data_IF_948889188408
#
_entry.id   IF_948889188408
#
_cell.length_a   1.000
_cell.length_b   1.000
_cell.length_c   1.000
_cell.angle_alpha   90.00
_cell.angle_beta   90.00
_cell.angle_gamma   90.00
#
_symmetry.space_group_name_H-M   'P 1'
#
loop_
_entity.id
_entity.type
_entity.pdbx_description
1 polymer ?
#
# COMPACT_ATOMS: atom_id res chain seq x y z
N UNK A 1 -18.55 -10.58 -13.37
CA UNK A 1 -18.56 -11.53 -14.46
C UNK A 1 -17.61 -10.74 -15.49
N UNK A 2 -17.05 -11.58 -15.54
CA UNK A 2 -16.62 -11.39 -17.12
C UNK A 2 -17.07 -11.63 -18.19
N UNK A 3 -17.81 -10.46 -18.98
CA UNK A 3 -18.16 -10.59 -20.40
C UNK A 3 -16.98 -11.28 -20.80
N UNK A 4 -17.33 -12.23 -21.96
CA UNK A 4 -16.14 -12.81 -22.81
C UNK A 4 -16.16 -11.69 -24.00
N UNK A 5 -15.34 -11.20 -24.37
CA UNK A 5 -14.54 -10.29 -25.67
C UNK A 5 -13.70 -11.72 -26.39
N UNK A 6 -14.98 -11.69 -27.00
CA UNK A 6 -14.56 -13.57 -27.80
C UNK A 6 -13.63 -12.71 -29.08
N UNK A 7 -13.37 -11.63 -29.44
CA UNK A 7 -12.72 -11.18 -30.31
C UNK A 7 -11.70 -10.20 -29.77
N UNK A 8 -11.31 -10.07 -28.69
CA UNK A 8 -9.90 -9.19 -28.46
C UNK A 8 -8.53 -10.12 -28.00
N UNK A 9 -7.66 -10.23 -28.89
CA UNK A 9 -6.24 -10.82 -28.08
C UNK A 9 -5.89 -9.94 -26.72
N UNK A 10 -5.66 -11.00 -25.72
CA UNK A 10 -4.55 -10.14 -24.75
C UNK A 10 -3.31 -10.76 -24.49
N UNK A 11 -2.44 -9.14 -24.28
CA UNK A 11 -0.66 -9.28 -24.57
C UNK A 11 -0.05 -10.08 -23.03
N UNK A 12 -1.03 -10.35 -21.98
CA UNK A 12 -0.42 -11.00 -20.87
C UNK A 12 0.30 -12.22 -21.20
N UNK A 13 1.53 -12.31 -20.60
CA UNK A 13 2.25 -13.03 -20.60
C UNK A 13 2.54 -13.70 -18.97
N UNK A 14 2.14 -13.02 -17.85
CA UNK A 14 1.87 -13.85 -16.68
C UNK A 14 0.89 -14.79 -16.09
N UNK A 15 0.61 -16.07 -16.08
CA UNK A 15 0.29 -17.23 -15.91
C UNK A 15 -1.48 -16.75 -15.52
N UNK A 16 -2.56 -16.86 -15.90
CA UNK A 16 -3.73 -16.61 -15.24
C UNK A 16 -4.38 -17.08 -14.36
N UNK A 17 -3.50 -18.63 -14.00
CA UNK A 17 -3.81 -19.46 -12.72
C UNK A 17 -3.16 -18.52 -11.49
N UNK A 18 -4.29 -18.57 -10.20
CA UNK A 18 -3.64 -17.85 -9.27
C UNK A 18 -2.35 -18.02 -8.54
N UNK A 19 -1.58 -17.72 -8.47
CA UNK A 19 0.34 -17.68 -7.98
C UNK A 19 -0.17 -16.92 -6.47
N UNK A 20 0.35 -18.26 -5.86
CA UNK A 20 0.23 -18.58 -4.44
C UNK A 20 1.99 -17.78 -4.03
N UNK A 21 2.10 -17.35 -3.12
CA UNK A 21 3.38 -16.62 -2.21
C UNK A 21 3.13 -16.78 -0.76
N UNK A 22 4.45 -17.74 -0.46
CA UNK A 22 4.35 -17.57 1.62
C UNK A 22 5.13 -16.34 1.66
N UNK A 23 4.92 -15.72 2.10
CA UNK A 23 5.10 -14.64 3.22
C UNK A 23 6.24 -15.41 4.41
N UNK A 24 7.36 -14.58 4.43
CA UNK A 24 8.28 -15.65 5.71
C UNK A 24 8.32 -14.16 6.59
N UNK A 25 7.29 -13.79 7.40
CA UNK A 25 7.47 -13.28 8.67
C UNK A 25 6.59 -14.13 9.66
N UNK A 26 7.00 -13.67 10.97
CA UNK A 26 6.07 -14.61 12.22
C UNK A 26 4.43 -13.85 12.35
N UNK A 27 3.60 -14.41 12.51
CA UNK A 27 2.41 -13.96 12.33
C UNK A 27 1.73 -14.09 13.21
N UNK A 28 1.20 -12.93 13.69
CA UNK A 28 0.78 -12.37 15.17
C UNK A 28 0.00 -11.62 15.19
N UNK A 29 -0.74 -10.62 16.40
CA UNK A 29 -1.90 -9.56 16.39
C UNK A 29 -1.64 -8.17 15.87
N UNK A 30 -0.34 -7.95 16.46
CA UNK A 30 -0.01 -6.93 15.62
C UNK A 30 1.03 -6.57 14.27
N UNK A 31 1.37 -7.61 14.34
CA UNK A 31 1.90 -8.12 12.35
C UNK A 31 0.57 -8.07 11.11
N UNK A 32 -1.14 -8.23 12.11
CA UNK A 32 -1.84 -8.47 10.95
C UNK A 32 -2.15 -7.60 11.01
N UNK A 33 -2.55 -6.21 12.55
CA UNK A 33 -3.29 -5.08 12.24
C UNK A 33 -2.38 -4.38 11.48
N UNK A 34 -1.23 -4.63 11.53
CA UNK A 34 0.09 -3.69 11.15
C UNK A 34 -0.51 -3.28 9.06
N UNK A 35 -0.28 -4.57 8.99
CA UNK A 35 -0.81 -5.42 7.15
C UNK A 35 -1.64 -4.61 6.93
N UNK A 36 -3.13 -4.46 7.83
CA UNK A 36 -4.28 -4.16 7.54
C UNK A 36 -4.41 -2.14 7.28
N UNK A 37 -3.79 -1.78 8.41
CA UNK A 37 -3.71 -0.95 8.39
C UNK A 37 -3.11 -0.02 7.54
N UNK A 38 -1.36 -0.40 7.00
CA UNK A 38 -0.62 -0.04 6.46
C UNK A 38 -0.93 -0.41 4.65
N UNK A 39 -1.97 -1.78 4.41
CA UNK A 39 -1.62 -1.79 3.13
C UNK A 39 -3.44 -1.61 2.51
N UNK A 40 -4.62 -1.25 3.58
CA UNK A 40 -5.24 -1.03 3.11
C UNK A 40 -5.40 0.73 2.55
N UNK A 41 -7.08 0.56 1.44
CA UNK A 41 -7.31 1.33 0.46
C UNK A 41 -6.25 2.83 1.06
N UNK A 42 -5.74 3.36 -0.18
CA UNK A 42 -5.65 4.56 0.07
C UNK A 42 -6.40 6.11 -0.18
N UNK A 43 -7.58 5.91 -0.62
CA UNK A 43 -8.18 6.54 -0.49
C UNK A 43 -9.30 6.43 0.71
N UNK A 44 -9.55 5.93 1.08
CA UNK A 44 -10.55 5.60 2.77
C UNK A 44 -9.94 6.34 3.86
N UNK A 45 -8.17 5.83 3.32
CA UNK A 45 -7.15 6.95 4.58
C UNK A 45 -6.83 8.23 4.12
N UNK A 46 -6.86 8.64 3.11
CA UNK A 46 -6.44 10.09 2.66
C UNK A 46 -7.54 10.83 2.00
N UNK A 47 -8.64 10.48 1.43
CA UNK A 47 -9.32 11.37 1.10
C UNK A 47 -10.42 11.84 2.02
N UNK A 48 -10.42 13.48 1.58
CA UNK A 48 -12.20 14.01 2.58
C UNK A 48 -13.48 12.98 2.85
N UNK A 49 -13.89 13.01 3.90
CA UNK A 49 -15.22 12.16 4.08
C UNK A 49 -15.79 12.43 2.73
N UNK A 50 -16.38 11.12 2.78
CA UNK A 50 -17.32 11.15 1.55
C UNK A 50 -16.94 11.62 -0.12
N UNK A 51 -15.49 11.81 0.00
CA UNK A 51 -15.02 11.34 -1.17
C UNK A 51 -13.66 10.49 -1.55
N UNK A 52 -14.11 9.33 -0.99
CA UNK A 52 -13.23 8.43 -1.72
C UNK A 52 -13.59 8.24 -3.40
N UNK A 53 -14.82 8.02 -3.42
CA UNK A 53 -15.16 7.55 -5.19
C UNK A 53 -14.41 8.91 -6.28
N UNK A 54 -13.61 9.87 -5.69
CA UNK A 54 -12.91 10.89 -6.59
C UNK A 54 -11.82 11.14 -6.18
N UNK A 55 -11.29 9.53 -5.46
CA UNK A 55 -10.01 10.03 -5.26
C UNK A 55 -9.11 9.68 -6.03
N UNK A 56 -9.05 9.14 -7.34
CA UNK A 56 -8.05 8.73 -8.45
C UNK A 56 -8.62 9.23 -9.82
N UNK A 57 -8.44 9.93 -10.52
CA UNK A 57 -8.92 9.96 -12.48
C UNK A 57 -7.86 10.43 -12.88
N UNK A 58 -7.63 10.35 -14.40
CA UNK A 58 -6.82 10.61 -15.35
C UNK A 58 -7.23 11.97 -15.82
N UNK A 59 -5.96 12.63 -15.64
CA UNK A 59 -5.47 13.89 -15.94
C UNK A 59 -5.01 14.34 -17.92
N UNK A 60 -4.98 14.92 -18.59
CA UNK A 60 -6.62 15.75 -18.95
C UNK A 60 -7.78 14.51 -18.83
N UNK A 61 -8.80 15.36 -18.40
CA UNK A 61 -10.13 14.75 -18.05
C UNK A 61 -10.54 13.27 -19.35
N UNK A 62 -10.59 13.72 -19.98
CA UNK A 62 -10.98 13.04 -21.68
C UNK A 62 -9.84 12.46 -22.46
N UNK A 63 -9.25 11.92 -21.66
CA UNK A 63 -7.45 11.50 -22.40
C UNK A 63 -8.00 10.11 -23.02
N UNK A 64 -7.32 9.40 -23.50
CA UNK A 64 -7.92 8.28 -24.02
C UNK A 64 -7.68 7.32 -22.68
N UNK A 65 -6.49 7.61 -22.67
CA UNK A 65 -6.49 6.88 -21.27
C UNK A 65 -7.31 6.37 -20.69
N UNK A 66 -8.15 6.86 -20.19
CA UNK A 66 -9.22 6.66 -19.32
C UNK A 66 -9.80 5.81 -19.79
N UNK A 67 -10.52 6.07 -20.82
CA UNK A 67 -11.41 5.22 -21.90
C UNK A 67 -10.70 3.67 -21.76
N UNK A 68 -9.55 3.75 -22.36
CA UNK A 68 -8.01 2.47 -22.23
C UNK A 68 -8.39 1.40 -20.76
N UNK A 69 -8.52 2.09 -19.79
CA UNK A 69 -8.46 1.73 -18.40
C UNK A 69 -9.64 0.94 -18.04
N UNK A 70 -10.56 1.65 -18.14
CA UNK A 70 -11.56 1.54 -17.61
C UNK A 70 -12.63 0.99 -18.68
N UNK A 71 -12.20 0.05 -19.58
CA UNK A 71 -12.32 -0.54 -20.79
C UNK A 71 -13.24 -1.86 -20.35
N UNK A 72 -13.03 -2.31 -19.31
CA UNK A 72 -13.61 -3.54 -18.98
C UNK A 72 -13.98 -3.34 -17.63
N UNK A 73 -13.86 -2.52 -16.83
CA UNK A 73 -14.62 -1.89 -15.54
C UNK A 73 -14.49 -0.40 -15.64
N UNK A 74 -15.69 -0.08 -16.01
CA UNK A 74 -16.59 1.52 -15.61
C UNK A 74 -16.28 2.27 -14.70
N UNK A 75 -16.22 1.77 -13.39
CA UNK A 75 -15.62 1.28 -12.10
C UNK A 75 -14.27 1.69 -11.57
N UNK A 76 -13.52 1.30 -12.44
CA UNK A 76 -11.69 1.48 -12.56
C UNK A 76 -11.32 2.01 -11.51
N UNK A 77 -10.84 3.17 -11.32
CA UNK A 77 -10.40 4.43 -10.78
C UNK A 77 -11.04 4.19 -9.51
N UNK A 78 -12.34 3.32 -8.85
CA UNK A 78 -12.83 3.16 -7.34
C UNK A 78 -12.12 1.94 -6.31
N UNK A 79 -12.94 1.31 -6.25
CA UNK A 79 -12.43 -0.21 -5.35
C UNK A 79 -11.68 -0.62 -5.79
N UNK A 80 -11.57 -0.73 -7.37
CA UNK A 80 -10.25 -1.76 -8.34
C UNK A 80 -9.24 -1.98 -8.48
N UNK A 81 -8.62 -0.10 -8.61
CA UNK A 81 -7.44 0.49 -8.32
C UNK A 81 -7.39 0.63 -7.19
N UNK A 82 -7.96 1.15 -5.25
CA UNK A 82 -7.53 0.76 -4.58
C UNK A 82 -6.64 -0.53 -4.27
N UNK A 83 -7.41 -1.54 -4.84
CA UNK A 83 -7.55 -3.17 -4.52
C UNK A 83 -5.96 -3.59 -5.30
N UNK A 84 -5.60 -2.84 -6.65
CA UNK A 84 -4.59 -2.82 -7.19
C UNK A 84 -3.04 -2.49 -6.05
N UNK A 85 -3.58 -1.29 -5.69
CA UNK A 85 -2.75 -0.27 -4.94
C UNK A 85 -2.00 -1.53 -3.74
N UNK A 86 -3.36 -1.70 -2.70
CA UNK A 86 -3.43 -2.36 -1.46
C UNK A 86 -2.28 -4.26 -2.29
N UNK A 87 -2.63 -4.31 -3.09
CA UNK A 87 -1.93 -5.66 -3.60
C UNK A 87 -0.47 -5.37 -3.82
N UNK A 88 0.16 -4.20 -4.70
CA UNK A 88 1.05 -3.59 -5.06
C UNK A 88 1.91 -3.27 -3.52
N UNK A 89 1.40 -2.57 -2.69
CA UNK A 89 1.81 -2.29 -1.30
C UNK A 89 2.32 -3.08 -0.52
N UNK A 90 1.21 -4.58 -0.30
CA UNK A 90 1.40 -5.62 0.45
C UNK A 90 2.47 -6.43 -0.16
N UNK A 91 3.01 -6.74 -1.51
CA UNK A 91 4.10 -7.33 -1.96
C UNK A 91 5.27 -6.23 -1.65
N UNK A 92 4.93 -5.10 -1.87
CA UNK A 92 6.51 -4.11 -1.74
C UNK A 92 7.08 -4.12 -0.25
N UNK A 93 6.15 -4.31 0.48
CA UNK A 93 6.18 -4.12 2.25
C UNK A 93 7.06 -5.46 2.65
N UNK A 94 6.37 -6.53 2.35
CA UNK A 94 6.65 -8.02 2.34
C UNK A 94 8.06 -8.13 1.87
N UNK A 95 8.17 -8.24 0.12
CA UNK A 95 9.35 -8.62 -0.62
C UNK A 95 10.08 -7.88 -0.57
N UNK A 96 10.33 -6.39 -0.44
CA UNK A 96 10.83 -5.54 -0.55
C UNK A 96 10.63 -4.94 -2.22
N UNK A 97 9.88 -5.50 -3.12
CA UNK A 97 9.47 -5.56 -4.24
C UNK A 97 8.48 -6.08 -4.93
N UNK A 98 7.82 -4.99 -5.70
CA UNK A 98 6.33 -5.32 -6.11
C UNK A 98 6.06 -5.48 -7.38
N UNK A 99 5.69 -5.90 -8.47
CA UNK A 99 5.28 -6.00 -9.85
C UNK A 99 4.49 -6.10 -10.24
N UNK A 100 4.01 -5.03 -11.76
CA UNK A 100 3.00 -5.06 -12.49
C UNK A 100 3.02 -5.42 -14.29
N UNK A 101 2.07 -6.13 -14.30
CA UNK A 101 2.47 -6.37 -16.03
C UNK A 101 1.46 -5.66 -16.57
N UNK A 102 1.45 -4.54 -17.49
CA UNK A 102 0.45 -3.62 -18.26
C UNK A 102 0.55 -4.38 -18.96
N UNK A 103 -0.98 -5.19 -19.33
CA UNK A 103 -1.37 -5.90 -20.71
C UNK A 103 -2.15 -5.26 -21.46
N UNK A 104 -2.34 -5.21 -22.67
CA UNK A 104 -2.76 -4.61 -24.16
C UNK A 104 -4.16 -6.05 -24.13
N UNK A 105 -5.03 -5.30 -24.69
CA UNK A 105 -6.28 -5.74 -24.92
C UNK A 105 -6.51 -4.87 -26.48
N UNK A 106 -6.10 -5.80 -27.81
CA UNK A 106 -5.99 -5.41 -28.90
C UNK A 106 -7.46 -6.33 -29.90
N UNK A 107 -7.62 -5.79 -30.59
CA UNK A 107 -9.02 -6.52 -31.84
C UNK A 107 -8.19 -6.55 -32.52
N UNK A 108 -9.02 -7.73 -33.54
CA UNK A 108 -8.62 -8.75 -34.71
C UNK A 108 -7.66 -7.85 -35.68
N UNK A 109 -7.67 -6.31 -35.86
CA UNK A 109 -7.34 -5.57 -36.79
C UNK A 109 -5.79 -4.66 -36.36
N UNK A 110 -6.12 -4.95 -34.70
CA UNK A 110 -4.41 -4.33 -34.71
C UNK A 110 -4.84 -3.36 -33.52
N UNK A 111 -6.15 -2.78 -33.33
CA UNK A 111 -6.36 -1.36 -32.45
C UNK A 111 -6.21 -1.67 -31.18
N UNK A 112 -5.51 -0.70 -30.40
CA UNK A 112 -5.70 -0.91 -29.11
C UNK A 112 -7.53 -0.50 -28.34
N UNK A 113 -7.85 -1.54 -28.00
CA UNK A 113 -9.19 -1.46 -27.40
C UNK A 113 -9.34 -1.27 -25.65
N UNK A 114 -8.32 -1.72 -24.93
CA UNK A 114 -8.11 -1.68 -23.71
C UNK A 114 -7.11 -1.87 -22.94
N UNK A 115 -6.36 -1.46 -21.49
CA UNK A 115 -5.20 -1.51 -20.81
C UNK A 115 -5.72 -2.23 -19.42
N UNK A 116 -5.11 -3.54 -19.14
CA UNK A 116 -5.44 -3.95 -17.75
C UNK A 116 -4.30 -4.33 -16.82
N UNK A 117 -4.47 -3.70 -15.32
CA UNK A 117 -3.28 -3.98 -14.99
C UNK A 117 -3.43 -5.31 -13.81
N UNK A 118 -2.11 -5.82 -14.53
CA UNK A 118 -1.97 -7.32 -13.59
C UNK A 118 -1.19 -7.51 -12.37
N UNK A 119 -0.91 -7.68 -11.11
CA UNK A 119 -0.48 -7.71 -10.15
C UNK A 119 0.63 -9.24 -10.60
N UNK A 120 1.99 -9.34 -10.16
CA UNK A 120 2.41 -10.01 -10.78
C UNK A 120 2.90 -10.96 -9.20
N UNK A 121 2.21 -11.42 -8.68
CA UNK A 121 2.38 -12.40 -7.40
C UNK A 121 3.31 -13.13 -7.33
N UNK A 122 4.47 -12.76 -7.21
CA UNK A 122 5.40 -13.81 -7.24
C UNK A 122 6.77 -13.65 -5.91
N UNK A 123 7.42 -14.64 -5.46
CA UNK A 123 8.97 -14.69 -4.88
C UNK A 123 10.00 -13.76 -5.09
N UNK A 124 10.10 -14.08 -6.06
CA UNK A 124 11.32 -13.46 -6.73
C UNK A 124 11.28 -12.97 -8.15
N UNK A 125 11.97 -11.96 -8.83
CA UNK A 125 11.88 -11.36 -10.09
C UNK A 125 13.37 -11.13 -9.88
N UNK A 126 14.01 -11.72 -11.13
CA UNK A 126 15.46 -11.37 -12.10
C UNK A 126 15.28 -10.54 -13.41
N UNK A 127 15.69 -9.58 -13.49
CA UNK A 127 15.75 -9.01 -14.32
C UNK A 127 16.33 -9.44 -15.61
N UNK A 128 16.57 -9.62 -16.75
CA UNK A 128 17.66 -10.42 -17.94
C UNK A 128 17.19 -8.96 -18.60
N UNK A 129 18.17 -9.36 -20.00
CA UNK A 129 18.21 -8.35 -20.65
C UNK A 129 16.73 -7.55 -21.75
N UNK A 130 16.32 -8.59 -22.06
CA UNK A 130 14.66 -8.21 -22.58
C UNK A 130 13.58 -8.70 -22.02
N UNK A 131 13.84 -9.10 -20.85
CA UNK A 131 12.71 -10.01 -19.84
C UNK A 131 13.38 -10.46 -18.37
N UNK A 132 12.00 -10.12 -17.56
CA UNK A 132 12.07 -10.61 -16.93
C UNK A 132 11.75 -12.23 -16.46
N UNK A 133 12.46 -12.84 -15.28
CA UNK A 133 12.05 -13.99 -15.42
C UNK A 133 11.34 -14.48 -13.59
N UNK A 134 10.56 -14.42 -13.75
CA UNK A 134 9.68 -14.86 -12.06
C UNK A 134 9.44 -16.07 -11.74
N UNK A 135 9.45 -16.45 -10.44
CA UNK A 135 10.03 -17.38 -9.69
C UNK A 135 8.14 -17.61 -8.52
N UNK A 136 7.20 -18.16 -8.80
CA UNK A 136 6.47 -18.36 -8.18
C UNK A 136 5.25 -19.97 -7.55
N UNK A 137 4.98 -20.10 -6.48
CA UNK A 137 4.23 -21.02 -6.04
C UNK A 137 3.18 -21.12 -7.12
N UNK A 138 2.14 -22.17 -7.38
CA UNK A 138 1.30 -22.34 -8.21
C UNK A 138 0.24 -22.75 -6.48
N UNK A 139 -1.15 -22.65 -6.78
CA UNK A 139 -1.94 -22.34 -5.79
C UNK A 139 -2.23 -23.63 -4.70
N UNK A 140 -1.78 -24.65 -4.99
CA UNK A 140 -1.34 -25.72 -4.35
C UNK A 140 -0.48 -25.93 -3.38
N UNK A 141 1.06 -24.71 -3.29
CA UNK A 141 1.70 -24.09 -2.79
C UNK A 141 2.97 -25.87 -3.08
N UNK A 142 3.00 -26.35 -3.30
CA UNK A 142 3.71 -27.68 -3.76
C UNK A 142 4.53 -27.51 -4.82
N UNK A 143 4.16 -26.77 -6.03
CA UNK A 143 4.97 -27.03 -6.82
C UNK A 143 5.58 -25.42 -7.48
N UNK A 144 6.85 -25.38 -7.87
CA UNK A 144 7.08 -24.03 -8.31
C UNK A 144 7.26 -23.87 -9.87
N UNK A 145 6.69 -22.89 -10.55
CA UNK A 145 7.02 -22.20 -11.76
C UNK A 145 7.58 -20.98 -11.92
N UNK A 146 8.35 -20.73 -12.90
CA UNK A 146 8.91 -20.03 -13.48
C UNK A 146 8.54 -19.94 -15.34
N UNK A 147 8.18 -18.49 -15.40
CA UNK A 147 7.98 -17.42 -16.14
C UNK A 147 8.44 -16.38 -16.65
N UNK A 148 8.03 -15.82 -17.88
CA UNK A 148 9.16 -14.63 -18.60
C UNK A 148 7.84 -13.86 -18.89
N UNK A 149 8.12 -12.53 -18.35
CA UNK A 149 7.90 -11.42 -19.28
C UNK A 149 8.78 -10.44 -19.74
N UNK A 150 8.00 -9.49 -21.14
CA UNK A 150 8.94 -8.56 -21.74
C UNK A 150 9.18 -7.59 -20.34
N UNK A 151 10.59 -7.22 -20.38
CA UNK A 151 10.60 -5.89 -19.63
C UNK A 151 10.31 -4.70 -19.97
N UNK A 152 9.72 -4.57 -21.16
CA UNK A 152 8.68 -3.24 -21.38
C UNK A 152 7.48 -3.07 -21.02
N UNK A 153 6.96 -4.55 -20.39
CA UNK A 153 5.36 -4.54 -20.09
C UNK A 153 5.47 -4.40 -18.47
N UNK A 154 6.61 -4.94 -18.01
CA UNK A 154 6.86 -4.36 -16.45
C UNK A 154 7.05 -3.35 -16.05
N UNK A 155 6.08 -3.25 -14.82
CA UNK A 155 6.63 -1.57 -13.85
C UNK A 155 6.92 -2.50 -12.92
N UNK A 156 8.07 -2.27 -12.39
CA UNK A 156 8.95 -2.57 -10.84
C UNK A 156 8.92 -1.67 -9.83
N UNK A 157 8.46 -1.85 -8.68
CA UNK A 157 8.77 -1.30 -7.40
C UNK A 157 9.74 -1.63 -6.55
N UNK A 158 10.42 -0.86 -6.03
CA UNK A 158 11.95 -1.42 -4.62
C UNK A 158 11.45 -0.56 -3.55
N UNK A 159 11.10 -0.88 -2.28
CA UNK A 159 11.30 -0.34 -1.55
C UNK A 159 12.59 0.98 -1.06
N UNK A 160 13.96 0.30 -1.30
CA UNK A 160 15.03 0.95 -1.55
C UNK A 160 14.81 2.55 -2.05
N UNK A 161 13.96 2.74 -3.13
CA UNK A 161 13.38 3.96 -3.52
C UNK A 161 12.59 4.77 -2.58
N UNK A 162 12.10 4.46 -1.70
CA UNK A 162 11.54 5.12 -0.37
C UNK A 162 12.30 5.45 0.43
N UNK A 163 13.14 5.05 0.35
CA UNK A 163 14.89 5.17 1.63
C UNK A 163 14.76 3.82 2.39
N UNK A 164 14.06 2.63 2.20
CA UNK A 164 13.81 1.65 3.54
C UNK A 164 14.47 0.66 2.36
N UNK A 165 15.29 0.11 4.07
CA UNK A 165 16.06 -1.40 3.25
C UNK A 165 15.16 -2.73 2.64
N UNK A 166 15.10 -3.12 1.85
CA UNK A 166 14.57 -4.22 1.42
C UNK A 166 14.01 -4.76 2.45
N UNK A 167 14.75 -5.24 3.41
CA UNK A 167 13.86 -6.08 4.16
C UNK A 167 13.35 -5.60 5.81
N UNK A 168 13.29 -4.12 5.71
CA UNK A 168 12.71 -3.22 6.99
C UNK A 168 11.42 -3.65 7.50
N UNK A 169 10.61 -3.43 6.65
CA UNK A 169 9.10 -4.13 7.12
C UNK A 169 9.15 -5.56 7.58
N UNK A 170 9.75 -6.41 7.22
CA UNK A 170 9.67 -7.70 7.33
C UNK A 170 10.28 -8.20 8.94
N UNK A 171 11.34 -7.76 8.82
CA UNK A 171 11.84 -7.08 9.98
C UNK A 171 11.01 -6.62 10.94
N UNK A 172 10.61 -5.81 10.70
CA UNK A 172 9.53 -5.22 11.75
C UNK A 172 8.57 -5.89 12.13
N UNK A 173 7.76 -6.33 11.27
CA UNK A 173 6.72 -7.55 11.24
C UNK A 173 7.02 -8.75 12.46
N UNK A 174 8.42 -9.10 11.95
CA UNK A 174 8.77 -10.20 12.79
C UNK A 174 9.31 -9.88 14.34
N UNK A 175 9.65 -8.27 14.71
CA UNK A 175 9.38 -7.62 16.27
C UNK A 175 8.31 -7.71 16.59
N UNK A 176 7.39 -7.32 15.81
CA UNK A 176 5.79 -7.27 16.54
C UNK A 176 4.85 -8.77 17.06
N UNK A 177 5.49 -9.79 16.80
CA UNK A 177 5.44 -10.40 17.33
C UNK A 177 6.07 -10.91 18.53
N UNK A 178 6.76 -9.94 18.83
CA UNK A 178 7.48 -9.74 21.16
C UNK A 178 6.47 -9.37 21.39
N UNK A 179 5.35 -8.59 20.84
CA UNK A 179 4.22 -7.74 21.99
C UNK A 179 2.75 -8.48 21.58
N UNK A 180 2.72 -9.46 20.87
CA UNK A 180 1.58 -10.18 20.84
C UNK A 180 1.28 -11.22 22.71
N UNK A 181 0.45 -10.38 22.71
CA UNK A 181 -0.31 -11.00 24.23
C UNK A 181 0.14 -12.19 24.67
N UNK A 182 0.11 -13.44 23.83
CA UNK A 182 0.51 -14.30 24.57
C UNK A 182 1.38 -15.02 25.53
N UNK A 183 2.37 -13.87 25.46
CA UNK A 183 3.50 -13.81 26.50
C UNK A 183 2.87 -13.57 28.03
N UNK A 184 2.08 -12.51 27.46
CA UNK A 184 1.36 -11.56 28.54
C UNK A 184 0.76 -12.41 29.30
N UNK A 185 -0.21 -13.08 28.86
CA UNK A 185 -1.21 -13.81 29.46
C UNK A 185 -0.45 -15.05 30.58
N UNK A 186 0.43 -15.51 30.07
CA UNK A 186 0.84 -16.46 30.62
C UNK A 186 0.96 -15.92 32.14
N UNK A 187 2.05 -14.69 32.11
CA UNK A 187 3.15 -14.08 33.35
C UNK A 187 1.53 -13.51 34.27
N UNK A 188 0.37 -12.84 33.34
CA UNK A 188 -0.74 -12.98 34.13
C UNK A 188 -1.58 -13.40 35.06
N UNK A 189 -1.76 -14.86 34.61
CA UNK A 189 -2.40 -16.10 35.12
C UNK A 189 -1.36 -16.98 36.16
N UNK A 190 -0.04 -16.80 36.20
CA UNK A 190 1.14 -16.99 36.97
C UNK A 190 0.83 -17.09 38.24
N UNK A 191 -0.01 -17.51 39.05
CA UNK A 191 0.07 -17.40 40.48
C UNK A 191 1.01 -16.93 41.18
N UNK A 192 2.44 -17.52 40.79
CA UNK A 192 3.17 -16.90 41.78
C UNK A 192 4.03 -16.08 41.67
N UNK A 193 3.57 -15.02 40.40
CA UNK A 193 4.18 -13.66 40.69
C UNK A 193 3.15 -12.71 40.79
N UNK A 194 1.73 -13.36 41.38
CA UNK A 194 0.91 -12.54 42.10
C UNK A 194 2.02 -11.76 43.36
N UNK A 195 1.85 -10.39 43.24
CA UNK A 195 2.49 -9.52 44.38
C UNK A 195 4.01 -9.01 44.37
N UNK A 196 4.10 -9.76 43.12
CA UNK A 196 5.83 -10.16 43.19
C UNK A 196 6.08 -9.24 42.06
N UNK A 197 5.32 -9.45 40.87
CA UNK A 197 5.96 -8.97 39.62
C UNK A 197 4.55 -7.85 39.25
N UNK A 198 5.83 -6.22 39.06
CA UNK A 198 4.72 -5.28 38.88
C UNK A 198 4.71 -5.55 37.14
N UNK A 199 3.06 -5.75 36.79
CA UNK A 199 2.14 -5.91 35.25
C UNK A 199 2.44 -4.15 34.97
N UNK A 200 2.24 -3.62 35.56
CA UNK A 200 2.17 -1.87 35.13
C UNK A 200 3.08 -1.54 34.48
N UNK A 201 4.10 -1.78 35.37
CA UNK A 201 5.63 -1.19 34.90
C UNK A 201 6.40 -2.20 33.22
N UNK A 202 5.82 -3.17 33.79
CA UNK A 202 5.90 -4.02 32.18
C UNK A 202 5.41 -3.57 31.01
N UNK A 203 3.87 -3.53 31.10
CA UNK A 203 3.07 -2.97 30.24
C UNK A 203 3.70 -2.00 29.66
N UNK A 204 4.01 -0.79 30.35
CA UNK A 204 4.75 0.57 30.25
C UNK A 204 5.93 0.58 29.07
N UNK A 205 6.70 -0.26 29.96
CA UNK A 205 8.07 -0.66 29.13
C UNK A 205 7.64 -1.34 27.79
N UNK A 206 6.95 -2.62 27.20
CA UNK A 206 6.41 -2.26 26.25
C UNK A 206 5.56 -1.74 25.13
N UNK A 207 4.79 -1.20 25.67
CA UNK A 207 4.32 0.00 25.10
C UNK A 207 5.69 0.96 24.20
N UNK A 208 6.44 1.49 25.20
CA UNK A 208 7.77 1.96 24.83
C UNK A 208 8.26 1.21 23.84
N UNK A 209 8.40 0.18 23.94
CA UNK A 209 9.92 -0.20 23.15
C UNK A 209 9.04 -0.59 21.80
N UNK A 210 7.76 -0.53 21.53
CA UNK A 210 6.86 -0.80 20.63
C UNK A 210 6.78 0.59 19.92
N UNK A 211 6.92 2.03 21.07
CA UNK A 211 6.49 2.61 19.89
C UNK A 211 8.06 3.59 19.38
N UNK A 212 9.18 3.18 20.33
CA UNK A 212 10.33 3.10 19.60
C UNK A 212 10.85 2.11 18.40
N UNK A 213 9.86 0.81 18.37
CA UNK A 213 9.84 0.21 17.00
C UNK A 213 9.03 0.31 15.79
N UNK A 214 7.80 1.49 15.86
CA UNK A 214 7.16 2.08 14.85
C UNK A 214 7.89 3.26 14.31
N UNK A 215 8.92 4.13 15.10
CA UNK A 215 9.59 5.58 15.36
C UNK A 215 9.50 5.83 13.98
N UNK A 216 9.97 5.56 12.90
CA UNK A 216 9.80 5.57 11.34
C UNK A 216 8.86 5.33 10.30
N UNK A 217 7.54 4.72 11.24
CA UNK A 217 7.28 4.22 10.12
C UNK A 217 5.50 5.44 10.93
N UNK A 218 5.55 5.80 12.25
CA UNK A 218 4.70 6.59 12.73
C UNK A 218 3.81 5.79 13.86
N UNK A 219 3.33 4.58 12.81
CA UNK A 219 2.30 3.33 13.48
C UNK A 219 2.24 3.88 15.13
N UNK A 220 0.47 3.97 15.36
CA UNK A 220 0.93 3.55 17.04
C UNK A 220 -0.41 2.31 17.45
N UNK A 221 -0.24 1.09 16.75
CA UNK A 221 -0.79 -0.04 17.16
C UNK A 221 -2.27 0.29 17.19
N UNK A 222 -2.74 1.26 16.66
CA UNK A 222 -4.52 1.18 17.10
C UNK A 222 -4.65 1.07 18.36
N UNK A 223 -3.74 1.53 19.01
CA UNK A 223 -3.56 2.42 20.84
C UNK A 223 -4.11 3.83 20.56
N UNK A 224 -5.19 4.42 20.18
CA UNK A 224 -5.53 5.35 20.40
C UNK A 224 -5.47 6.60 21.75
N UNK A 225 -5.42 5.39 22.93
CA UNK A 225 -6.05 5.70 24.66
C UNK A 225 -4.78 5.64 25.02
N UNK A 226 -3.57 6.13 24.72
CA UNK A 226 -2.35 5.09 25.12
C UNK A 226 -2.07 6.21 26.35
N UNK A 227 -2.22 6.19 27.83
CA UNK A 227 -1.91 6.78 28.20
C UNK A 227 -0.68 7.89 29.37
N UNK A 228 0.27 7.03 28.66
CA UNK A 228 1.85 6.72 28.26
C UNK A 228 2.09 8.05 27.15
N UNK A 229 0.71 8.56 26.09
CA UNK A 229 1.39 9.81 25.31
C UNK A 229 0.31 11.03 25.13
N UNK A 230 1.15 12.14 25.30
CA UNK A 230 0.11 13.31 25.05
C UNK A 230 -0.72 13.49 23.81
N UNK A 231 -1.89 13.86 23.71
CA UNK A 231 -2.55 14.49 22.51
C UNK A 231 -1.73 14.93 21.40
N UNK A 232 -1.00 15.71 21.63
CA UNK A 232 -0.05 16.42 20.92
C UNK A 232 0.87 15.60 20.37
N UNK A 233 1.34 14.04 20.56
CA UNK A 233 2.36 13.60 20.37
C UNK A 233 1.49 12.20 19.45
N UNK A 234 0.23 11.92 20.05
CA UNK A 234 -0.43 11.35 19.24
C UNK A 234 -0.49 11.73 17.57
N UNK A 235 -1.10 12.86 18.14
CA UNK A 235 -1.69 13.77 16.29
C UNK A 235 -0.28 14.17 15.91
N UNK A 236 0.87 14.08 16.00
CA UNK A 236 1.99 14.43 15.29
C UNK A 236 1.98 12.86 14.21
N UNK A 237 1.98 12.17 15.36
CA UNK A 237 2.08 10.74 14.71
C UNK A 237 1.24 10.51 13.73
N UNK A 238 0.41 10.75 13.98
CA UNK A 238 -1.33 10.24 12.94
C UNK A 238 -0.79 11.11 11.39
N UNK A 239 -0.88 12.29 11.29
CA UNK A 239 -0.35 13.11 10.27
C UNK A 239 1.15 12.47 9.63
N UNK A 240 2.21 12.61 10.51
CA UNK A 240 3.07 12.02 9.73
C UNK A 240 3.06 10.45 9.19
N UNK A 241 2.17 9.56 9.88
CA UNK A 241 1.56 8.33 9.15
C UNK A 241 1.03 8.70 7.46
N UNK A 242 0.47 9.73 7.44
CA UNK A 242 -0.69 9.87 6.68
C UNK A 242 0.45 10.36 5.64
N UNK A 243 1.09 11.12 6.13
CA UNK A 243 2.45 11.52 5.06
C UNK A 243 3.28 11.07 4.66
N UNK A 244 3.70 9.30 5.08
CA UNK A 244 4.12 8.63 5.11
C UNK A 244 3.74 7.69 3.97
N UNK A 245 2.25 7.80 4.11
CA UNK A 245 1.30 6.74 2.96
C UNK A 245 0.89 7.60 1.73
N UNK A 246 0.83 8.80 1.76
CA UNK A 246 1.32 10.00 0.12
C UNK A 246 2.58 10.01 -0.02
N UNK A 247 3.83 9.24 0.46
CA UNK A 247 4.67 9.07 -0.12
C UNK A 247 4.93 8.21 -0.58
N UNK A 248 4.47 6.45 -0.19
CA UNK A 248 3.73 5.61 -0.85
C UNK A 248 3.03 5.71 -1.90
N UNK A 249 1.87 6.26 -1.87
CA UNK A 249 1.10 6.45 -2.91
C UNK A 249 1.62 7.53 -4.30
N UNK A 250 2.04 8.82 -4.04
CA UNK A 250 2.97 9.31 -5.05
C UNK A 250 4.23 8.52 -5.78
N UNK A 251 4.93 7.35 -5.17
CA UNK A 251 5.55 6.32 -5.74
C UNK A 251 4.90 5.95 -6.79
N UNK A 252 3.92 4.92 -6.26
CA UNK A 252 3.24 4.43 -6.94
C UNK A 252 2.58 4.50 -8.19
N UNK A 253 1.55 5.90 -8.41
CA UNK A 253 1.39 6.77 -9.21
C UNK A 253 2.52 7.00 -10.11
N UNK A 254 3.45 7.33 -9.97
CA UNK A 254 4.60 7.99 -10.73
C UNK A 254 5.35 6.65 -11.34
N UNK A 255 5.55 5.56 -10.83
CA UNK A 255 5.85 4.45 -11.61
C UNK A 255 5.00 3.89 -12.45
N UNK A 256 3.95 3.90 -12.18
CA UNK A 256 2.43 3.53 -13.22
C UNK A 256 2.61 4.86 -14.13
N UNK A 257 2.63 5.48 -14.33
CA UNK A 257 2.75 6.87 -15.38
C UNK A 257 3.87 6.22 -16.32
N UNK A 258 5.10 6.43 -15.49
CA UNK A 258 6.25 6.61 -15.88
C UNK A 258 6.08 4.51 -16.94
N UNK A 259 5.59 4.06 -16.26
CA UNK A 259 5.46 2.20 -17.03
C UNK A 259 4.04 2.55 -18.53
N UNK A 260 3.48 3.42 -18.38
CA UNK A 260 3.11 3.90 -19.41
C UNK A 260 3.29 5.05 -20.40
N UNK A 261 4.71 5.32 -20.44
CA UNK A 261 5.32 5.66 -21.39
C UNK A 261 5.36 5.14 -22.86
N UNK A 262 5.84 3.90 -22.74
CA UNK A 262 6.19 3.43 -24.14
C UNK A 262 4.35 3.12 -25.00
N UNK A 263 4.16 3.37 -24.12
CA UNK A 263 2.30 3.07 -24.64
C UNK A 263 2.02 4.55 -24.87
N UNK A 264 2.09 5.58 -24.54
CA UNK A 264 1.91 6.96 -24.81
C UNK A 264 2.53 7.26 -26.57
N UNK A 265 3.59 6.87 -26.48
CA UNK A 265 4.92 7.02 -27.48
C UNK A 265 4.09 6.22 -28.79
N UNK A 266 3.48 5.07 -28.80
CA UNK A 266 2.76 4.01 -29.52
C UNK A 266 1.61 4.34 -29.84
N UNK A 267 0.50 4.70 -29.09
CA UNK A 267 -1.17 5.32 -29.25
C UNK A 267 -1.61 6.60 -29.18
N UNK A 268 -0.08 7.47 -28.85
CA UNK A 268 -0.45 8.67 -28.50
C UNK A 268 -1.50 9.63 -27.33
N UNK A 269 -1.33 8.59 -26.44
CA UNK A 269 -2.45 9.98 -25.35
C UNK A 269 -1.23 10.26 -24.83
N UNK A 270 -1.53 11.33 -23.79
CA UNK A 270 -1.01 11.98 -22.40
C UNK A 270 -1.43 12.14 -21.02
N UNK A 271 -2.39 11.09 -21.07
CA UNK A 271 -2.90 11.40 -19.77
C UNK A 271 -2.07 10.24 -18.87
N UNK A 272 -2.24 11.18 -17.37
CA UNK A 272 -1.48 10.65 -16.60
C UNK A 272 -2.65 10.26 -14.98
N UNK A 273 -2.29 9.79 -14.74
CA UNK A 273 -3.12 9.16 -13.06
C UNK A 273 -2.90 9.90 -11.94
N UNK A 274 -3.54 10.41 -11.58
CA UNK A 274 -3.47 11.90 -10.31
C UNK A 274 -4.67 11.35 -9.15
N UNK A 275 -4.41 11.92 -8.31
CA UNK A 275 -5.38 12.22 -7.67
C UNK A 275 -6.19 14.03 -7.23
N UNK A 276 -6.93 13.71 -7.88
CA UNK A 276 -7.44 15.10 -8.71
C UNK A 276 -8.09 15.93 -6.95
N UNK A 277 -8.39 15.08 -5.37
CA UNK A 277 -8.64 15.96 -5.05
C UNK A 277 -7.16 16.95 -3.88
N UNK A 278 -7.44 17.96 -3.42
CA UNK A 278 -6.73 18.77 -2.79
C UNK A 278 -6.07 17.77 -1.66
N UNK A 279 -5.00 18.02 -0.95
CA UNK A 279 -3.95 17.51 -0.46
C UNK A 279 -3.88 18.68 0.81
N UNK A 280 -4.07 17.41 1.94
CA UNK A 280 -3.58 18.44 3.38
C UNK A 280 -2.33 18.66 3.75
N UNK A 281 -1.73 19.64 3.82
CA UNK A 281 -0.25 20.20 3.84
C UNK A 281 -0.03 20.00 5.64
N UNK A 282 -0.14 19.17 6.19
CA UNK A 282 0.53 18.65 7.49
C UNK A 282 0.98 19.21 7.99
N UNK A 283 2.34 19.62 7.60
CA UNK A 283 3.29 20.35 7.89
C UNK A 283 2.98 21.69 8.35
N UNK A 284 2.87 22.61 7.57
CA UNK A 284 2.12 23.63 8.04
C UNK A 284 0.86 23.93 9.43
N UNK A 285 0.05 22.64 8.98
CA UNK A 285 -1.14 22.63 9.91
C UNK A 285 -0.30 22.19 11.68
N UNK A 286 1.05 21.37 11.36
CA UNK A 286 1.85 20.99 12.84
C UNK A 286 2.34 22.36 13.16
N UNK A 287 3.08 22.92 12.23
CA UNK A 287 3.67 24.55 12.87
C UNK A 287 2.80 25.49 13.31
N UNK A 288 1.38 25.33 12.73
CA UNK A 288 0.50 26.52 13.16
C UNK A 288 -0.04 25.54 14.58
N UNK A 289 -0.15 24.75 14.66
CA UNK A 289 -0.40 24.21 16.05
C UNK A 289 0.89 23.96 17.13
N UNK A 290 2.04 23.91 16.70
CA UNK A 290 3.19 23.99 17.79
C UNK A 290 3.21 25.76 17.92
N UNK A 291 2.62 27.04 17.06
CA UNK A 291 2.88 28.43 17.38
C UNK A 291 1.66 28.55 18.31
N UNK A 292 0.47 28.03 18.34
CA UNK A 292 -0.62 28.17 18.86
C UNK A 292 -1.35 28.50 18.29
N UNK A 293 -2.17 28.94 17.34
CA UNK A 293 -2.84 29.38 16.10
C UNK A 293 -4.01 28.69 16.00
N UNK A 294 -3.36 27.28 16.10
CA UNK A 294 -4.75 26.15 16.29
C UNK A 294 -4.30 25.80 17.31
N UNK A 295 -5.62 25.13 17.98
CA UNK A 295 -5.78 24.07 19.08
C UNK A 295 -6.08 22.20 18.85
N UNK A 296 -5.77 21.49 19.52
CA UNK A 296 -5.54 20.20 19.97
C UNK A 296 -7.29 19.43 18.96
N UNK A 297 -8.33 20.09 19.09
CA UNK A 297 -9.34 19.45 18.73
C UNK A 297 -9.69 20.03 17.54
N UNK A 298 -9.12 21.62 16.51
CA UNK A 298 -9.15 21.68 15.04
C UNK A 298 -7.55 20.88 14.70
N UNK A 299 -6.94 20.52 15.29
CA UNK A 299 -5.76 19.67 14.58
C UNK A 299 -6.56 18.06 14.22
N UNK A 300 -6.95 17.95 15.39
CA UNK A 300 -7.53 16.83 15.54
C UNK A 300 -8.68 16.15 14.67
N UNK A 301 -9.10 17.65 13.81
CA UNK A 301 -10.00 17.35 12.80
C UNK A 301 -9.60 17.85 11.88
N UNK A 302 -8.81 18.21 11.35
CA UNK A 302 -7.95 18.11 10.25
C UNK A 302 -7.60 16.75 9.98
N UNK A 303 -6.55 16.56 10.81
CA UNK A 303 -5.95 14.96 10.86
C UNK A 303 -6.76 14.01 10.70
N UNK A 304 -7.82 13.64 11.22
CA UNK A 304 -8.79 12.25 11.58
C UNK A 304 -10.10 12.80 10.54
N UNK A 305 -10.94 14.12 10.24
CA UNK A 305 -11.68 13.61 9.41
C UNK A 305 -11.28 14.65 8.18
N UNK A 306 -9.92 14.92 7.26
CA UNK A 306 -9.64 15.19 6.35
C UNK A 306 -10.03 16.53 6.27
N UNK A 307 -10.84 17.55 7.21
CA UNK A 307 -11.38 18.90 6.59
C UNK A 307 -10.50 19.63 6.18
N UNK A 308 -10.57 19.80 5.18
CA UNK A 308 -9.90 20.81 4.34
C UNK A 308 -10.39 22.16 4.73
N UNK A 309 -10.18 23.13 5.98
CA UNK A 309 -10.42 24.44 6.16
C UNK A 309 -10.01 25.30 4.79
N UNK A 310 -11.32 25.66 3.90
CA UNK A 310 -11.02 26.46 2.85
C UNK A 310 -11.01 27.79 3.28
#
# INVERSE_FOLDING_TARGET
MRQIHNELISSQQTPRAYLHHDYKYKRGMHSHMFVEDFCGSFSIKLAPIEQHDAFYDVSPADDLLKKLLTFDDYSFFRYSFDKLLDTLMYHLILNGTAYLEIVKWVDSKGTLQGIELVPICVSKGIKAKKVYRFFAKTPDRQSRIMFKVNNQSVVSFYLKDLGFKKTYFRQLLNKFSRFDTLGTTNLVLDKSLKGIYNFTEHQKQLDFQFLNCTRKIFWNGRNYSNQHLSESYLLYRAAYADMLQYRFLDYMLQKLNNGFEPLRQEFGFVGRIITPLPRINYNQHLSEYHDGKINASQLRDIILKKNLRN
#
